data_IF_512256543681
#
_entry.id   IF_512256543681
#
_cell.length_a   1.000
_cell.length_b   1.000
_cell.length_c   1.000
_cell.angle_alpha   90.00
_cell.angle_beta   90.00
_cell.angle_gamma   90.00
#
_symmetry.space_group_name_H-M   'P 1'
#
loop_
_entity.id
_entity.type
_entity.pdbx_description
1 polymer ?
#
# COMPACT_ATOMS: atom_id res chain seq x y z
N UNK A 1 -1.27 5.10 -6.97
CA UNK A 1 -1.06 4.55 -8.51
C UNK A 1 -1.91 4.53 -9.57
N UNK A 2 -1.96 5.47 -10.42
CA UNK A 2 -3.14 5.20 -11.39
C UNK A 2 -2.34 4.15 -12.82
N UNK A 3 -2.58 2.50 -12.96
CA UNK A 3 -2.34 2.42 -14.19
C UNK A 3 -3.19 2.37 -14.80
N UNK A 4 -2.88 2.29 -16.30
CA UNK A 4 -3.96 1.81 -17.38
C UNK A 4 -3.75 0.35 -17.47
N UNK A 5 -5.26 0.23 -17.84
CA UNK A 5 -5.64 -1.68 -18.41
C UNK A 5 -4.33 -1.38 -20.02
N UNK A 6 -4.25 -0.60 -20.57
CA UNK A 6 -3.68 -0.99 -21.72
C UNK A 6 -1.99 -1.21 -20.91
N UNK A 7 -1.35 -0.45 -19.78
CA UNK A 7 -0.12 -0.43 -19.74
C UNK A 7 0.15 -1.99 -19.04
N UNK A 8 -1.39 -2.42 -18.76
CA UNK A 8 -1.40 -4.08 -17.91
C UNK A 8 -0.89 -4.94 -18.62
N UNK A 9 -1.31 -4.67 -19.91
CA UNK A 9 -1.96 -5.82 -20.62
C UNK A 9 -0.13 -5.93 -21.58
N UNK A 10 0.23 -4.99 -21.98
CA UNK A 10 1.98 -4.81 -22.31
C UNK A 10 3.04 -5.39 -21.48
N UNK A 11 2.70 -5.28 -20.18
CA UNK A 11 3.56 -6.14 -19.83
C UNK A 11 4.01 -7.73 -19.74
N UNK A 12 4.69 -8.22 -19.94
CA UNK A 12 5.19 -9.39 -20.28
C UNK A 12 3.89 -10.36 -19.52
N UNK A 13 3.84 -11.64 -20.03
CA UNK A 13 2.92 -12.43 -19.01
C UNK A 13 3.93 -13.71 -18.00
N UNK A 14 4.21 -12.63 -17.30
CA UNK A 14 5.18 -13.02 -15.94
C UNK A 14 5.33 -12.36 -15.27
N UNK A 15 5.02 -12.88 -14.19
CA UNK A 15 5.20 -12.34 -12.62
C UNK A 15 5.59 -11.44 -12.26
N UNK A 16 4.25 -9.87 -12.36
CA UNK A 16 4.88 -8.66 -11.94
C UNK A 16 5.34 -8.64 -10.49
N UNK A 17 6.37 -7.96 -10.05
CA UNK A 17 6.92 -7.90 -8.91
C UNK A 17 7.00 -6.43 -8.61
N UNK A 18 6.63 -5.80 -7.78
CA UNK A 18 6.52 -4.53 -7.80
C UNK A 18 6.96 -4.23 -6.03
N UNK A 19 7.66 -3.25 -6.22
CA UNK A 19 8.68 -2.99 -4.65
C UNK A 19 8.57 -1.39 -4.40
N UNK A 20 7.39 -0.59 -4.17
CA UNK A 20 7.40 1.09 -4.21
C UNK A 20 6.99 1.58 -2.55
N UNK A 21 7.74 2.58 -2.86
CA UNK A 21 7.29 3.55 -1.58
C UNK A 21 6.48 4.65 -1.96
N UNK A 22 5.13 4.59 -1.21
CA UNK A 22 4.01 5.75 -1.56
C UNK A 22 3.96 6.79 -0.12
N UNK A 23 4.14 7.84 -0.41
CA UNK A 23 4.00 9.21 0.34
C UNK A 23 2.58 9.28 0.63
N UNK A 24 2.03 8.87 1.81
CA UNK A 24 0.87 9.08 2.43
C UNK A 24 0.33 10.18 3.09
N UNK A 25 1.71 11.12 3.61
CA UNK A 25 1.40 12.58 4.33
C UNK A 25 -0.20 13.20 4.35
N UNK A 26 -0.50 13.21 2.93
CA UNK A 26 -1.91 13.62 2.56
C UNK A 26 -2.63 13.26 3.73
N UNK A 27 -2.60 11.76 4.17
CA UNK A 27 -3.86 10.94 5.28
C UNK A 27 -3.69 12.11 6.07
N UNK A 28 -2.65 12.30 6.75
CA UNK A 28 -2.38 13.54 8.37
C UNK A 28 -3.47 14.21 7.97
N UNK A 29 -3.77 14.99 7.04
CA UNK A 29 -5.06 16.28 7.06
C UNK A 29 -6.63 15.78 7.41
N UNK A 30 -6.86 14.47 6.99
CA UNK A 30 -8.04 13.98 6.46
C UNK A 30 -8.31 12.80 8.06
N UNK A 31 -7.47 12.60 8.75
CA UNK A 31 -7.95 11.72 9.46
C UNK A 31 -7.03 11.86 11.23
N UNK A 32 -7.20 11.21 12.19
CA UNK A 32 -6.68 11.48 13.25
C UNK A 32 -5.06 11.10 13.78
N UNK A 33 -4.49 10.84 12.64
CA UNK A 33 -3.28 10.95 12.14
C UNK A 33 -1.91 11.73 12.08
N UNK A 34 -1.60 11.40 13.45
CA UNK A 34 -0.27 12.77 13.19
C UNK A 34 0.89 13.09 11.99
N UNK A 35 1.16 12.10 11.93
CA UNK A 35 2.05 11.41 10.39
C UNK A 35 2.26 10.65 10.23
N UNK A 36 2.53 10.01 8.99
CA UNK A 36 2.77 8.64 8.39
C UNK A 36 4.03 8.67 7.90
N UNK A 37 4.82 7.52 8.10
CA UNK A 37 6.16 7.33 7.30
C UNK A 37 5.89 7.14 6.04
N UNK A 38 6.73 7.17 5.12
CA UNK A 38 6.48 6.51 3.64
C UNK A 38 6.22 5.21 3.58
N UNK A 39 5.37 4.82 3.07
CA UNK A 39 4.61 3.52 3.09
C UNK A 39 5.40 2.58 2.38
N UNK A 40 5.84 1.01 2.65
CA UNK A 40 6.26 0.51 1.84
C UNK A 40 4.81 -0.54 1.16
N UNK A 41 4.85 -0.81 -0.39
CA UNK A 41 3.95 -1.46 -0.98
C UNK A 41 4.78 -2.91 -1.55
N UNK A 42 4.83 -3.88 -1.32
CA UNK A 42 5.65 -5.29 -1.58
C UNK A 42 4.66 -6.12 -2.21
N UNK A 43 4.16 -6.19 -3.57
CA UNK A 43 4.15 -7.17 -3.77
C UNK A 43 4.52 -8.01 -5.46
N UNK A 44 3.60 -8.98 -5.82
CA UNK A 44 3.46 -9.70 -6.60
C UNK A 44 1.37 -9.83 -7.71
N UNK A 45 1.59 -9.20 -9.07
CA UNK A 45 0.69 -9.32 -9.70
C UNK A 45 1.02 -10.51 -11.07
N UNK A 46 -0.31 -11.42 -10.78
CA UNK A 46 -0.23 -12.34 -12.12
C UNK A 46 -1.39 -11.88 -12.75
N UNK A 47 -1.14 -11.51 -14.21
CA UNK A 47 -2.28 -11.45 -15.45
C UNK A 47 -2.51 -12.36 -16.12
N UNK A 48 -3.60 -12.96 -16.10
CA UNK A 48 -4.42 -14.16 -16.64
C UNK A 48 -5.13 -13.27 -18.10
N UNK A 49 -5.21 -13.62 -19.06
CA UNK A 49 -5.95 -13.53 -20.33
C UNK A 49 -7.27 -12.10 -19.91
N UNK A 50 -7.91 -12.54 -18.60
CA UNK A 50 -8.84 -11.65 -18.36
C UNK A 50 -9.35 -11.24 -16.60
N UNK A 51 -7.73 -12.05 -16.14
CA UNK A 51 -8.39 -12.17 -15.16
C UNK A 51 -6.62 -11.46 -14.23
N UNK A 52 -6.76 -10.45 -12.68
CA UNK A 52 -5.86 -9.66 -12.64
C UNK A 52 -5.32 -10.38 -11.00
N UNK A 53 -5.04 -11.46 -10.70
CA UNK A 53 -4.66 -11.61 -9.37
C UNK A 53 -3.16 -10.59 -8.34
N UNK A 54 -3.96 -9.99 -7.73
CA UNK A 54 -2.73 -9.09 -6.63
C UNK A 54 -2.53 -9.89 -5.63
N UNK A 55 -0.96 -10.33 -5.47
CA UNK A 55 -0.62 -10.30 -3.78
C UNK A 55 0.50 -9.56 -3.46
N UNK A 56 -0.19 -8.55 -2.53
CA UNK A 56 0.74 -7.77 -1.73
C UNK A 56 0.56 -7.28 -0.47
N UNK A 57 1.06 -6.95 -0.06
CA UNK A 57 2.29 -6.50 1.82
C UNK A 57 2.53 -5.13 1.67
N UNK A 58 1.32 -4.33 2.04
CA UNK A 58 1.57 -3.09 2.78
C UNK A 58 2.37 -2.97 4.11
N UNK A 59 3.04 -2.12 4.54
CA UNK A 59 4.15 -2.22 5.24
C UNK A 59 5.10 -0.40 5.62
N UNK A 60 4.45 -0.06 6.95
CA UNK A 60 4.64 1.27 7.41
C UNK A 60 4.38 1.45 9.21
N UNK A 61 4.88 2.77 9.30
CA UNK A 61 4.56 3.08 10.61
C UNK A 61 4.02 4.57 10.30
N UNK A 62 3.10 4.65 11.23
CA UNK A 62 2.11 5.75 11.74
C UNK A 62 2.09 5.95 13.12
N UNK A 63 2.26 7.65 13.25
CA UNK A 63 1.94 8.30 14.89
C UNK A 63 0.45 8.60 14.78
N UNK A 64 -0.42 7.66 16.13
CA UNK A 64 -1.18 8.13 16.53
C UNK A 64 -1.93 8.85 17.87
N UNK A 65 -2.41 9.48 18.43
CA UNK A 65 -2.90 9.66 19.54
C UNK A 65 -3.32 8.70 20.21
N UNK A 66 -2.60 8.48 21.74
CA UNK A 66 -3.13 7.26 22.16
C UNK A 66 -4.44 7.77 22.85
N UNK A 67 -5.73 6.64 22.82
CA UNK A 67 -7.02 6.94 22.86
C UNK A 67 -6.94 7.35 24.41
N UNK A 68 -6.13 7.04 25.42
CA UNK A 68 -6.28 7.21 26.58
C UNK A 68 -5.64 8.56 27.27
N UNK A 69 -4.37 8.45 26.69
CA UNK A 69 -3.62 9.89 26.45
C UNK A 69 -3.26 10.75 25.76
N UNK A 70 -3.83 10.85 24.92
CA UNK A 70 -3.70 11.33 23.63
C UNK A 70 -2.36 11.99 23.10
N UNK A 71 -1.25 11.44 23.79
CA UNK A 71 0.13 11.27 23.55
C UNK A 71 0.46 10.24 22.56
N UNK A 72 1.46 11.33 21.34
CA UNK A 72 1.61 10.69 20.27
C UNK A 72 2.68 9.37 20.11
N UNK A 73 1.76 8.41 19.90
CA UNK A 73 2.86 6.75 19.54
C UNK A 73 2.99 5.98 18.40
N UNK A 74 3.94 5.79 18.01
CA UNK A 74 4.05 4.79 16.97
C UNK A 74 3.45 3.93 17.19
N UNK A 75 2.68 3.59 15.75
CA UNK A 75 1.76 2.52 15.41
C UNK A 75 2.26 1.73 14.52
N UNK A 76 3.17 0.85 14.01
CA UNK A 76 3.90 0.07 13.17
C UNK A 76 2.34 -0.78 12.61
N UNK A 77 2.26 -1.28 11.10
CA UNK A 77 1.35 -1.78 10.54
C UNK A 77 1.39 -2.31 9.66
N UNK A 78 1.70 -3.61 9.35
CA UNK A 78 1.60 -4.27 8.12
C UNK A 78 0.53 -5.24 7.68
N UNK A 79 -0.18 -5.27 6.38
CA UNK A 79 -1.79 -5.78 6.04
C UNK A 79 -1.05 -6.61 4.65
N UNK A 80 -1.48 -7.75 5.08
CA UNK A 80 -1.44 -8.83 3.60
C UNK A 80 -2.83 -8.75 3.05
N UNK A 81 -2.76 -8.65 1.62
CA UNK A 81 -4.04 -8.75 0.89
C UNK A 81 -3.37 -9.26 -0.37
N UNK A 82 -4.87 -10.13 -1.08
CA UNK A 82 -4.73 -10.94 -2.46
C UNK A 82 -6.17 -10.38 -2.72
N UNK A 83 -5.93 -9.62 -3.83
CA UNK A 83 -7.00 -9.41 -4.90
C UNK A 83 -6.87 -10.19 -6.10
N UNK A 84 -8.22 -10.49 -6.52
CA UNK A 84 -8.44 -11.24 -7.79
C UNK A 84 -9.02 -10.66 -8.88
#
# INVERSE_FOLDING_TARGET
MKWTIHQLNQMPKKDFEFDETVDLSELSQSSEIRSISPVRVKGRAEFRSKQAAFDFTISGEMILPCSRTLVDVRYPFSISTKEL
#
